data_IF_990968747748
#
_entry.id   IF_990968747748
#
_cell.length_a   1.000
_cell.length_b   1.000
_cell.length_c   1.000
_cell.angle_alpha   90.00
_cell.angle_beta   90.00
_cell.angle_gamma   90.00
#
_symmetry.space_group_name_H-M   'P 1'
#
loop_
_entity.id
_entity.type
_entity.pdbx_description
1 polymer ?
#
# COMPACT_ATOMS: atom_id res chain seq x y z
N UNK A 1 -9.12 -4.66 5.11
CA UNK A 1 -7.80 -3.76 4.87
C UNK A 1 -8.11 -3.54 6.19
N UNK A 2 -6.59 -3.67 7.44
CA UNK A 2 -6.40 -3.59 8.55
C UNK A 2 -5.09 -2.30 8.07
N UNK A 3 -5.02 -1.16 9.29
CA UNK A 3 -4.53 -0.60 9.30
C UNK A 3 -3.84 -0.75 10.47
N UNK A 4 -2.47 -1.26 10.19
CA UNK A 4 -1.88 -1.23 11.32
C UNK A 4 -0.47 -0.09 11.70
N UNK A 5 -0.48 -0.13 13.17
CA UNK A 5 0.68 0.90 13.72
C UNK A 5 2.06 0.18 13.81
N UNK A 6 2.83 1.13 13.77
CA UNK A 6 4.26 0.72 14.34
C UNK A 6 4.76 -0.25 15.38
N UNK A 7 3.31 -0.69 16.48
CA UNK A 7 3.44 -1.50 17.33
C UNK A 7 3.21 -2.94 17.33
N UNK A 8 2.28 -2.70 15.86
CA UNK A 8 1.33 -4.11 15.39
C UNK A 8 -0.13 -3.98 15.86
N UNK A 9 -0.31 -3.05 16.05
CA UNK A 9 -1.62 -2.60 16.78
C UNK A 9 -2.66 -2.51 15.45
N UNK A 10 -4.02 -3.21 15.56
CA UNK A 10 -4.83 -2.19 14.35
C UNK A 10 -5.30 -1.54 14.87
N UNK A 11 -5.61 -0.09 14.44
CA UNK A 11 -6.25 0.95 14.77
C UNK A 11 -7.25 1.38 14.07
N UNK A 12 -7.48 0.21 12.91
CA UNK A 12 -8.91 1.10 12.52
C UNK A 12 -8.85 -0.47 10.99
N UNK A 13 -10.15 -0.90 11.03
CA UNK A 13 -10.29 -1.79 10.00
C UNK A 13 -11.05 -1.13 8.95
N UNK A 14 -10.86 -0.91 7.77
CA UNK A 14 -11.36 -0.61 6.66
C UNK A 14 -12.17 -1.57 5.79
N UNK A 15 -13.62 -1.80 5.94
CA UNK A 15 -14.78 -2.85 5.28
C UNK A 15 -14.82 -2.52 4.20
N UNK A 16 -14.45 -3.10 2.68
CA UNK A 16 -14.28 -2.80 1.13
C UNK A 16 -16.18 -3.57 0.55
N UNK A 17 -16.55 -4.60 1.39
CA UNK A 17 -17.35 -5.17 1.03
C UNK A 17 -16.84 -6.51 0.07
N UNK A 18 -17.66 -6.81 -0.72
CA UNK A 18 -17.64 -7.46 -1.96
C UNK A 18 -17.20 -6.55 -3.14
N UNK A 19 -16.15 -7.14 -3.75
CA UNK A 19 -15.37 -6.09 -4.43
C UNK A 19 -15.12 -7.47 -5.86
N UNK A 20 -15.00 -6.61 -7.39
CA UNK A 20 -14.86 -7.77 -8.65
C UNK A 20 -13.28 -7.48 -8.30
N UNK A 21 -12.96 -8.62 -9.08
CA UNK A 21 -11.58 -9.49 -9.74
C UNK A 21 -10.74 -8.25 -10.14
N UNK A 22 -9.84 -8.00 -9.61
CA UNK A 22 -8.29 -7.10 -10.02
C UNK A 22 -8.09 -6.19 -9.25
N UNK A 23 -7.90 -5.16 -9.56
CA UNK A 23 -6.81 -4.54 -8.53
C UNK A 23 -7.97 -3.03 -7.78
N UNK A 24 -7.96 -3.06 -6.56
CA UNK A 24 -9.25 -2.35 -5.88
C UNK A 24 -8.76 -1.32 -5.48
N UNK A 25 -9.01 -0.24 -5.74
CA UNK A 25 -8.85 1.12 -5.13
C UNK A 25 -9.01 1.48 -3.65
N UNK A 26 -8.72 1.75 -3.24
CA UNK A 26 -9.24 2.31 -1.69
C UNK A 26 -7.99 3.24 -0.73
N UNK A 27 -8.73 4.26 -0.03
CA UNK A 27 -8.46 5.40 0.74
C UNK A 27 -8.69 5.23 2.42
N UNK A 28 -7.43 6.03 3.18
CA UNK A 28 -8.06 5.83 4.12
C UNK A 28 -7.88 7.29 4.82
N UNK A 29 -8.45 8.00 5.62
CA UNK A 29 -8.86 9.40 6.19
C UNK A 29 -8.04 9.61 6.72
N UNK A 30 -6.93 8.78 7.31
CA UNK A 30 -5.82 8.73 8.92
C UNK A 30 -6.64 8.87 10.32
N UNK A 31 -7.96 8.63 10.17
CA UNK A 31 -8.54 8.34 11.80
C UNK A 31 -8.24 7.01 11.97
N UNK A 32 -8.04 6.73 13.51
CA UNK A 32 -8.63 5.50 14.02
C UNK A 32 -10.22 5.15 13.92
N UNK A 33 -10.23 4.12 14.65
CA UNK A 33 -11.96 3.51 15.05
C UNK A 33 -12.45 4.22 15.49
N UNK A 34 -12.04 4.75 16.27
CA UNK A 34 -12.85 6.13 17.56
C UNK A 34 -13.11 7.21 16.14
N UNK A 35 -12.58 7.75 15.10
CA UNK A 35 -12.82 8.49 14.53
C UNK A 35 -12.06 10.08 14.71
N UNK A 36 -10.63 9.50 15.70
CA UNK A 36 -9.57 10.57 15.86
C UNK A 36 -8.82 10.53 14.81
N UNK A 37 -7.80 11.31 14.65
CA UNK A 37 -6.91 11.76 13.97
C UNK A 37 -5.66 11.18 14.29
N UNK A 38 -4.47 10.07 13.89
CA UNK A 38 -4.03 9.54 14.42
C UNK A 38 -2.27 10.48 14.19
N UNK A 39 -1.17 10.03 14.94
CA UNK A 39 0.12 10.49 14.80
C UNK A 39 0.29 10.31 13.33
N UNK A 40 1.28 11.58 12.93
CA UNK A 40 1.71 11.38 11.46
C UNK A 40 3.23 9.99 12.07
N UNK A 41 3.45 9.16 10.55
CA UNK A 41 3.65 8.30 11.24
C UNK A 41 4.33 6.92 9.93
N UNK A 42 4.69 6.05 10.03
CA UNK A 42 4.44 5.16 9.12
C UNK A 42 3.52 3.67 9.80
N UNK A 43 2.57 3.03 8.43
CA UNK A 43 1.32 2.49 8.80
C UNK A 43 1.39 1.21 7.65
N UNK A 44 1.05 0.24 8.27
CA UNK A 44 1.17 -1.08 7.69
C UNK A 44 -0.37 -1.45 6.69
N UNK A 45 -0.47 -1.28 5.58
CA UNK A 45 -1.89 -2.05 5.63
C UNK A 45 -2.11 -3.60 5.24
N UNK A 46 -3.08 -4.01 6.01
CA UNK A 46 -3.06 -5.83 5.43
C UNK A 46 -3.98 -5.67 5.26
N UNK A 47 -4.25 -6.33 3.97
CA UNK A 47 -5.66 -7.03 3.08
C UNK A 47 -5.75 -8.25 2.91
N UNK A 48 -7.38 -8.53 3.46
CA UNK A 48 -7.63 -10.29 4.09
C UNK A 48 -8.93 -10.36 3.20
N UNK A 49 -9.04 -10.99 3.00
CA UNK A 49 -11.00 -11.47 2.14
C UNK A 49 -11.43 -12.97 1.96
N UNK A 50 -12.09 -12.95 1.50
CA UNK A 50 -12.72 -14.82 1.12
C UNK A 50 -12.34 -14.18 -0.31
N UNK A 51 -11.75 -15.59 -0.85
CA UNK A 51 -11.06 -15.80 -2.16
C UNK A 51 -12.08 -17.02 -2.40
N UNK A 52 -13.30 -17.47 -3.03
CA UNK A 52 -13.32 -18.87 -3.04
C UNK A 52 -14.25 -19.34 -2.12
N UNK A 53 -14.76 -18.80 -1.17
CA UNK A 53 -15.05 -19.39 0.09
C UNK A 53 -13.97 -19.83 1.41
N UNK A 54 -12.51 -19.63 0.76
CA UNK A 54 -11.70 -19.31 1.80
C UNK A 54 -11.32 -18.30 2.24
N UNK A 55 -10.85 -17.48 3.58
CA UNK A 55 -9.87 -16.59 3.55
C UNK A 55 -8.75 -16.59 3.74
N UNK A 56 -8.29 -15.28 2.92
CA UNK A 56 -6.83 -15.33 1.76
C UNK A 56 -5.96 -14.13 2.63
N UNK A 57 -4.89 -13.90 2.82
CA UNK A 57 -4.19 -12.87 3.32
C UNK A 57 -4.35 -12.46 1.02
N UNK A 58 -4.30 -10.72 0.89
CA UNK A 58 -4.04 -10.33 -0.37
C UNK A 58 -3.06 -9.38 -0.22
N UNK A 59 -2.61 -9.15 -1.42
CA UNK A 59 -1.13 -8.44 -1.49
C UNK A 59 -2.09 -6.78 -1.86
N UNK A 60 -1.64 -6.16 -0.89
CA UNK A 60 -1.27 -4.68 -0.57
C UNK A 60 -0.34 -4.20 -0.79
N UNK A 61 -0.81 -2.83 -2.15
CA UNK A 61 -0.02 -1.88 -2.82
C UNK A 61 -0.40 -0.50 -1.87
N UNK A 62 0.60 0.25 -2.14
CA UNK A 62 0.50 1.90 -1.60
C UNK A 62 1.17 2.92 -2.74
N UNK A 63 0.89 4.18 -2.85
CA UNK A 63 1.39 5.20 -3.40
C UNK A 63 2.54 5.61 -3.05
N UNK A 64 3.41 6.04 -3.26
CA UNK A 64 4.99 6.62 -2.71
C UNK A 64 5.43 7.49 -3.63
N UNK A 65 5.23 8.50 -3.34
CA UNK A 65 6.77 9.51 -3.95
C UNK A 65 8.06 8.58 -4.42
N UNK A 66 8.26 9.16 -5.68
CA UNK A 66 9.69 8.91 -6.70
C UNK A 66 10.34 10.09 -6.21
N UNK A 67 11.68 9.70 -5.56
CA UNK A 67 12.43 10.35 -5.02
C UNK A 67 13.32 10.96 -6.14
N UNK A 68 13.93 9.86 -6.81
CA UNK A 68 14.81 9.88 -7.65
C UNK A 68 14.74 8.44 -8.41
N UNK A 69 15.09 8.36 -9.73
CA UNK A 69 15.19 7.10 -10.42
C UNK A 69 16.61 6.80 -10.95
N UNK A 70 17.21 5.36 -11.04
CA UNK A 70 18.52 5.28 -11.39
C UNK A 70 18.21 3.82 -12.60
N UNK A 71 19.31 4.75 -13.00
CA UNK A 71 19.15 4.32 -14.45
C UNK A 71 20.58 2.84 -14.40
N UNK A 72 20.11 1.65 -14.11
CA UNK A 72 21.26 0.69 -14.39
C UNK A 72 21.50 0.33 -16.09
N UNK A 73 22.71 0.67 -16.46
CA UNK A 73 23.09 0.45 -17.77
C UNK A 73 22.72 -1.15 -17.52
N UNK A 74 22.77 -2.07 -19.09
CA UNK A 74 23.22 -3.43 -19.35
C UNK A 74 21.65 -4.27 -18.78
N UNK A 75 21.75 -4.64 -18.01
CA UNK A 75 20.84 -6.05 -17.56
C UNK A 75 20.39 -5.69 -15.88
N UNK A 76 21.34 -4.56 -15.57
CA UNK A 76 20.62 -3.57 -13.89
C UNK A 76 19.32 -3.21 -13.53
N UNK A 77 19.02 -2.77 -15.24
CA UNK A 77 17.46 -2.12 -15.57
C UNK A 77 17.20 -0.78 -14.68
N UNK A 78 16.02 -0.48 -15.19
CA UNK A 78 15.47 1.13 -14.19
C UNK A 78 14.98 0.45 -12.42
N UNK A 79 15.07 1.27 -11.72
CA UNK A 79 14.81 1.07 -10.15
C UNK A 79 13.99 2.28 -9.87
N UNK A 80 13.19 2.63 -9.02
CA UNK A 80 12.53 3.80 -8.95
C UNK A 80 12.67 3.85 -6.62
N UNK A 81 13.71 4.95 -6.48
CA UNK A 81 13.57 5.25 -5.06
C UNK A 81 12.55 6.02 -4.22
N UNK A 82 12.04 5.51 -3.85
CA UNK A 82 11.21 5.82 -3.39
C UNK A 82 11.16 6.69 -1.60
N UNK A 83 10.53 7.47 -1.36
CA UNK A 83 10.12 8.42 -0.35
C UNK A 83 10.06 7.28 0.97
N UNK A 84 10.98 7.12 1.93
CA UNK A 84 10.68 6.52 2.92
C UNK A 84 10.50 5.11 2.94
N UNK A 85 10.77 4.67 2.14
CA UNK A 85 10.85 3.20 1.28
C UNK A 85 11.75 2.74 0.97
N UNK A 86 12.32 1.76 0.69
CA UNK A 86 13.35 0.78 -0.12
C UNK A 86 13.01 1.56 -1.64
N UNK A 87 14.05 1.13 -2.49
CA UNK A 87 13.55 1.31 -4.15
C UNK A 87 13.03 0.41 -4.22
N UNK A 88 11.95 -0.04 -5.51
CA UNK A 88 11.62 -0.83 -6.32
C UNK A 88 12.36 -1.07 -7.44
N UNK A 89 12.36 -1.79 -8.57
CA UNK A 89 12.69 -2.17 -9.75
C UNK A 89 10.95 -1.40 -10.70
N UNK A 90 11.65 -0.90 -11.60
CA UNK A 90 9.85 -0.42 -12.47
C UNK A 90 9.06 -1.21 -12.62
N UNK A 91 9.71 -2.68 -13.14
CA UNK A 91 8.87 -3.76 -13.73
C UNK A 91 8.24 -4.28 -12.44
N UNK A 92 8.38 -3.90 -11.34
CA UNK A 92 7.37 -4.23 -9.93
C UNK A 92 6.45 -3.33 -9.48
N UNK A 93 6.97 -2.44 -10.35
CA UNK A 93 5.54 -1.02 -10.19
C UNK A 93 4.27 -1.26 -10.64
N UNK A 94 2.99 -1.48 -10.16
CA UNK A 94 1.66 -1.52 -10.40
C UNK A 94 0.96 -0.29 -11.55
N UNK A 95 1.72 0.31 -11.27
CA UNK A 95 1.47 1.86 -11.97
C UNK A 95 2.31 3.05 -11.32
N UNK A 96 2.09 4.01 -12.40
CA UNK A 96 3.00 5.50 -12.50
C UNK A 96 1.76 6.52 -12.14
N UNK A 97 1.89 7.21 -11.65
CA UNK A 97 0.96 8.45 -11.40
C UNK A 97 0.74 9.98 -11.18
N UNK A 98 0.40 10.73 -11.33
CA UNK A 98 0.81 12.44 -11.29
C UNK A 98 -0.27 12.92 -9.85
N UNK A 99 0.71 13.42 -9.08
CA UNK A 99 -0.25 13.85 -8.21
C UNK A 99 -0.52 15.10 -8.46
N UNK A 100 -2.44 14.70 -8.37
CA UNK A 100 -3.16 16.03 -8.67
C UNK A 100 -3.46 16.91 -6.96
#
# INVERSE_FOLDING_TARGET
VDVVDKSGAVIKTLNLGDVETGNQRFTWDGLNSQGKRVVQGKYTFKAHGMVNGKGEDLVSTVYAHVESVSLGGGKAGISLNLKGLSGIKLVDAIEVAENK
#
